data_IF_942405804162
#
_entry.id   IF_942405804162
#
_cell.length_a   1.000
_cell.length_b   1.000
_cell.length_c   1.000
_cell.angle_alpha   90.00
_cell.angle_beta   90.00
_cell.angle_gamma   90.00
#
_symmetry.space_group_name_H-M   'P 1'
#
loop_
_entity.id
_entity.type
_entity.pdbx_description
1 polymer ?
#
# COMPACT_ATOMS: atom_id res chain seq x y z
N UNK A 1 7.52 -0.51 13.60
CA UNK A 1 9.20 0.37 13.79
C UNK A 1 8.96 1.72 12.89
N UNK A 2 8.89 2.54 14.18
CA UNK A 2 9.13 3.74 14.02
C UNK A 2 9.98 4.63 14.46
N UNK A 3 10.48 3.88 15.21
CA UNK A 3 12.07 4.53 15.93
C UNK A 3 13.33 3.89 15.21
N UNK A 4 13.74 3.10 13.89
CA UNK A 4 14.33 3.16 13.24
C UNK A 4 14.48 4.15 11.90
N UNK A 5 13.68 5.20 11.96
CA UNK A 5 13.60 6.02 10.67
C UNK A 5 14.38 7.01 11.10
N UNK A 6 15.62 7.60 10.88
CA UNK A 6 16.42 8.56 10.85
C UNK A 6 15.81 10.03 10.89
N UNK A 7 16.31 11.14 11.84
CA UNK A 7 15.79 12.13 12.88
C UNK A 7 16.63 13.21 12.61
N UNK A 8 17.97 13.19 12.32
CA UNK A 8 18.82 13.80 12.01
C UNK A 8 18.67 15.10 11.10
N UNK A 9 17.39 15.47 10.37
CA UNK A 9 16.72 16.99 10.01
C UNK A 9 16.15 17.52 11.03
N UNK A 10 15.83 18.58 10.95
CA UNK A 10 14.43 19.01 11.63
C UNK A 10 12.82 18.87 11.41
N UNK A 11 12.74 18.84 9.53
CA UNK A 11 11.76 17.86 9.03
C UNK A 11 11.75 16.54 9.04
N UNK A 12 12.86 15.73 9.66
CA UNK A 12 12.74 14.54 10.06
C UNK A 12 12.02 14.12 11.66
N UNK A 13 12.58 15.31 12.54
CA UNK A 13 12.85 15.27 13.87
C UNK A 13 10.93 15.75 13.71
N UNK A 14 10.29 16.82 13.00
CA UNK A 14 8.86 16.85 13.23
C UNK A 14 7.88 15.67 12.92
N UNK A 15 8.10 15.15 11.25
CA UNK A 15 7.74 14.00 10.99
C UNK A 15 7.72 12.39 12.39
N UNK A 16 8.95 13.11 13.14
CA UNK A 16 8.97 11.36 14.34
C UNK A 16 7.57 12.16 15.05
N UNK A 17 7.74 13.28 15.77
CA UNK A 17 6.71 13.49 16.39
C UNK A 17 5.17 12.92 16.37
N UNK A 18 5.03 13.48 15.15
CA UNK A 18 3.54 12.90 14.29
C UNK A 18 3.92 10.80 14.32
N UNK A 19 4.84 10.89 13.82
CA UNK A 19 4.47 8.86 13.69
C UNK A 19 4.08 8.23 14.83
N UNK A 20 4.88 9.12 16.17
CA UNK A 20 4.61 8.74 17.22
C UNK A 20 3.17 8.75 17.98
N UNK A 21 2.36 9.12 17.05
CA UNK A 21 0.84 9.71 17.59
C UNK A 21 0.33 7.94 17.36
N UNK A 22 1.24 7.34 16.52
CA UNK A 22 0.54 5.65 15.82
C UNK A 22 0.89 4.63 16.78
N UNK A 23 -0.07 4.77 17.89
CA UNK A 23 0.45 3.76 19.13
C UNK A 23 -0.41 2.63 18.48
N UNK A 24 -0.34 1.48 18.95
CA UNK A 24 -0.59 0.36 18.85
C UNK A 24 -2.05 -0.43 19.10
N UNK A 25 -2.42 0.76 20.12
CA UNK A 25 -4.15 0.96 20.90
C UNK A 25 -4.89 1.15 19.69
N UNK A 26 -4.77 2.02 18.62
CA UNK A 26 -5.28 2.21 17.54
C UNK A 26 -5.80 1.55 16.88
N UNK A 27 -5.55 0.44 15.95
CA UNK A 27 -5.48 -0.85 15.52
C UNK A 27 -6.62 -1.75 15.95
N UNK A 28 -6.24 -1.70 17.60
CA UNK A 28 -7.06 -2.83 17.75
C UNK A 28 -8.82 -2.50 17.76
N UNK A 29 -9.37 -1.45 17.75
CA UNK A 29 -10.88 -1.49 17.98
C UNK A 29 -11.54 -2.58 16.26
N UNK A 30 -10.65 -1.78 15.50
CA UNK A 30 -11.01 -2.25 13.78
C UNK A 30 -10.74 -3.91 13.89
N UNK A 31 -9.45 -4.44 14.66
CA UNK A 31 -9.16 -5.56 14.07
C UNK A 31 -10.19 -6.56 15.32
N UNK A 32 -10.38 -6.17 16.38
CA UNK A 32 -11.37 -6.84 17.58
C UNK A 32 -13.18 -6.80 16.71
N UNK A 33 -13.65 -5.56 15.92
CA UNK A 33 -14.40 -5.84 14.99
C UNK A 33 -14.48 -6.66 13.82
N UNK A 34 -13.30 -7.11 13.12
CA UNK A 34 -13.42 -7.78 12.25
C UNK A 34 -13.38 -9.24 13.06
N UNK A 35 -13.33 -9.52 14.05
CA UNK A 35 -13.78 -10.89 14.66
C UNK A 35 -14.76 -10.93 15.30
N UNK A 36 -15.43 -9.80 15.13
CA UNK A 36 -17.20 -10.12 15.64
C UNK A 36 -18.16 -10.87 14.84
N UNK A 37 -19.23 -12.11 15.09
CA UNK A 37 -19.95 -12.31 14.35
C UNK A 37 -20.38 -11.19 13.36
N UNK A 38 -20.89 -10.08 13.68
CA UNK A 38 -21.31 -9.45 12.63
C UNK A 38 -20.53 -9.31 11.56
N UNK A 39 -19.27 -9.60 11.64
CA UNK A 39 -18.22 -9.68 10.29
C UNK A 39 -17.71 -10.54 9.39
N UNK A 40 -19.25 -11.61 10.01
CA UNK A 40 -18.62 -12.34 8.87
C UNK A 40 -18.79 -13.00 7.81
N UNK A 41 -19.26 -11.99 6.89
CA UNK A 41 -19.09 -12.41 5.52
C UNK A 41 -18.16 -11.09 5.30
N UNK A 42 -16.91 -10.66 5.40
CA UNK A 42 -15.83 -9.97 5.29
C UNK A 42 -14.80 -10.60 5.12
N UNK A 43 -14.39 -11.49 3.66
CA UNK A 43 -13.82 -12.28 3.75
C UNK A 43 -12.70 -11.74 2.26
N UNK A 44 -11.17 -12.07 2.32
CA UNK A 44 -10.42 -11.72 1.05
C UNK A 44 -10.15 -9.98 1.19
N UNK A 45 -10.25 -9.16 1.94
CA UNK A 45 -10.07 -7.68 2.27
C UNK A 45 -8.91 -7.62 2.51
N UNK A 46 -8.59 -6.25 1.70
CA UNK A 46 -7.27 -6.14 2.48
C UNK A 46 -7.58 -4.65 3.54
N UNK A 47 -7.27 -4.46 4.49
CA UNK A 47 -7.16 -2.88 5.12
C UNK A 47 -6.10 -2.34 5.99
N UNK A 48 -6.21 -0.78 5.67
CA UNK A 48 -5.29 -0.22 6.84
C UNK A 48 -5.51 0.57 7.58
N UNK A 49 -5.24 0.75 8.82
CA UNK A 49 -5.33 1.33 9.82
C UNK A 49 -4.43 2.64 9.99
N UNK A 50 -4.55 3.60 10.07
CA UNK A 50 -3.71 4.67 10.65
C UNK A 50 -4.27 5.94 11.77
N UNK A 51 -3.82 5.47 12.86
CA UNK A 51 -4.79 6.37 14.00
C UNK A 51 -5.86 6.00 14.05
N UNK A 52 -7.10 7.07 13.82
CA UNK A 52 -8.35 6.99 13.42
C UNK A 52 -8.78 6.80 11.95
N UNK A 53 -8.36 6.61 11.43
CA UNK A 53 -8.51 6.28 9.72
C UNK A 53 -8.40 4.77 9.09
N UNK A 54 -9.31 4.07 8.70
CA UNK A 54 -9.35 2.60 7.91
C UNK A 54 -9.93 3.28 6.80
N UNK A 55 -8.74 2.71 5.75
CA UNK A 55 -8.83 2.32 4.31
C UNK A 55 -8.53 1.08 4.30
N UNK A 56 -9.93 0.84 3.20
CA UNK A 56 -9.48 -0.68 2.03
C UNK A 56 -9.19 -0.21 1.20
N UNK A 57 -8.03 -1.50 0.72
CA UNK A 57 -7.35 -1.37 -0.39
C UNK A 57 -7.52 -2.32 -1.26
N UNK A 58 -7.34 -1.88 -2.87
CA UNK A 58 -8.34 -2.72 -3.92
C UNK A 58 -6.99 -4.17 -3.57
N UNK A 59 -7.38 -4.96 -4.32
CA UNK A 59 -6.60 -6.29 -4.70
C UNK A 59 -5.95 -6.37 -5.99
N UNK A 60 -4.92 -6.96 -6.31
CA UNK A 60 -3.95 -6.83 -7.56
C UNK A 60 -4.78 -7.51 -8.51
N UNK A 61 -5.39 -7.72 -9.22
CA UNK A 61 -5.61 -8.70 -10.20
C UNK A 61 -5.09 -8.62 -11.82
N UNK A 62 -5.10 -9.78 -12.43
CA UNK A 62 -4.77 -9.40 -13.80
C UNK A 62 -5.32 -8.13 -14.37
N UNK A 63 -4.36 -7.51 -15.08
CA UNK A 63 -5.32 -6.27 -15.47
C UNK A 63 -5.26 -5.87 -16.90
N UNK A 64 -3.87 -6.27 -17.76
CA UNK A 64 -3.33 -6.97 -19.49
C UNK A 64 -2.39 -8.23 -19.34
N UNK A 65 -2.91 -8.42 -20.52
CA UNK A 65 -2.01 -9.55 -20.73
C UNK A 65 -0.67 -9.24 -21.94
N UNK A 66 0.29 -9.83 -22.27
CA UNK A 66 0.59 -9.82 -23.22
C UNK A 66 1.20 -11.61 -23.96
N UNK A 67 0.84 -11.83 -25.02
CA UNK A 67 1.00 -13.24 -25.90
C UNK A 67 2.32 -13.33 -26.46
N UNK A 68 3.03 -14.47 -26.96
CA UNK A 68 3.99 -14.92 -27.85
C UNK A 68 4.06 -15.98 -27.98
N UNK A 69 3.11 -16.60 -29.27
CA UNK A 69 3.25 -18.36 -28.77
C UNK A 69 4.12 -18.82 -29.58
N UNK A 70 5.27 -18.22 -29.74
CA UNK A 70 7.29 -18.54 -29.90
C UNK A 70 7.49 -18.72 -28.44
N UNK A 71 7.52 -18.68 -27.62
CA UNK A 71 8.03 -18.11 -26.19
C UNK A 71 8.50 -17.35 -26.32
N UNK A 72 9.35 -16.68 -24.92
CA UNK A 72 9.69 -15.25 -24.28
C UNK A 72 11.08 -15.54 -24.05
N UNK A 73 12.29 -14.76 -25.10
CA UNK A 73 13.27 -14.70 -24.59
C UNK A 73 13.90 -12.87 -24.06
N UNK A 74 14.77 -12.93 -23.39
CA UNK A 74 15.29 -11.31 -22.53
C UNK A 74 14.75 -10.37 -23.88
N UNK A 75 15.56 -10.18 -24.89
CA UNK A 75 15.40 -9.55 -25.97
C UNK A 75 13.78 -9.36 -26.15
N UNK A 76 12.93 -9.94 -26.87
CA UNK A 76 11.76 -10.34 -26.97
C UNK A 76 10.65 -9.68 -25.51
N UNK A 77 11.22 -9.49 -24.36
CA UNK A 77 10.32 -9.17 -23.13
C UNK A 77 10.37 -7.36 -23.54
N UNK A 78 11.49 -7.03 -23.39
CA UNK A 78 12.30 -5.77 -23.52
C UNK A 78 11.53 -5.19 -24.78
N UNK A 79 12.19 -5.73 -25.99
CA UNK A 79 10.96 -4.98 -27.18
C UNK A 79 10.01 -5.43 -27.17
N UNK A 80 9.00 -6.57 -27.01
CA UNK A 80 7.35 -6.23 -27.09
C UNK A 80 6.68 -6.15 -25.91
N UNK A 81 6.72 -7.37 -25.58
CA UNK A 81 6.27 -7.24 -23.85
C UNK A 81 6.09 -6.35 -22.82
N UNK A 82 7.13 -5.83 -22.37
CA UNK A 82 7.40 -4.65 -21.77
C UNK A 82 6.51 -2.97 -22.12
N UNK A 83 6.70 -2.96 -23.61
CA UNK A 83 6.12 -1.47 -23.96
C UNK A 83 4.66 -2.21 -24.40
N UNK A 84 4.46 -3.37 -24.46
CA UNK A 84 2.39 -3.39 -24.38
C UNK A 84 2.39 -3.46 -23.20
N UNK A 85 2.63 -3.70 -22.13
CA UNK A 85 2.17 -3.43 -21.02
C UNK A 85 2.41 -2.25 -20.05
N UNK A 86 3.18 -1.58 -20.29
CA UNK A 86 3.82 -0.10 -19.83
C UNK A 86 2.68 1.18 -19.79
N UNK A 87 1.67 1.23 -20.97
CA UNK A 87 0.40 1.61 -20.32
C UNK A 87 -0.29 1.68 -19.27
N UNK A 88 -0.43 0.61 -18.59
CA UNK A 88 -0.92 0.63 -17.65
C UNK A 88 -0.31 -0.09 -16.41
N UNK A 89 1.13 0.64 -16.34
CA UNK A 89 1.82 0.62 -14.85
C UNK A 89 1.51 1.64 -14.43
N UNK A 90 1.18 1.72 -13.14
CA UNK A 90 1.30 2.41 -11.64
C UNK A 90 2.55 3.61 -11.50
N UNK A 91 2.81 4.89 -11.17
CA UNK A 91 3.58 5.58 -11.48
C UNK A 91 4.19 5.17 -9.65
N UNK A 92 5.71 5.69 -9.78
CA UNK A 92 6.00 5.28 -8.50
C UNK A 92 5.54 6.36 -7.51
N UNK A 93 5.12 5.65 -6.12
CA UNK A 93 4.53 6.78 -5.85
C UNK A 93 4.86 6.60 -3.89
N UNK A 94 5.35 7.82 -3.66
CA UNK A 94 5.83 7.02 -1.66
C UNK A 94 3.92 7.50 -1.10
N UNK A 95 4.01 6.99 0.25
CA UNK A 95 2.63 7.08 1.23
C UNK A 95 2.30 8.19 1.07
N UNK A 96 3.20 9.30 1.27
CA UNK A 96 2.48 10.89 1.61
C UNK A 96 2.20 11.51 -0.08
N UNK A 97 2.65 10.72 -1.04
CA UNK A 97 1.92 11.29 -2.19
C UNK A 97 0.22 10.50 -2.25
N UNK A 98 -0.07 9.28 -1.63
CA UNK A 98 -0.82 8.53 -1.05
C UNK A 98 -2.28 9.52 -0.52
N UNK A 99 -1.44 9.77 0.87
CA UNK A 99 -1.62 10.38 1.60
C UNK A 99 -1.52 11.51 2.40
N UNK A 100 -1.59 12.94 1.52
CA UNK A 100 -0.90 13.91 1.66
C UNK A 100 -1.30 14.65 2.78
N UNK A 101 -1.86 14.21 3.88
CA UNK A 101 -2.37 14.63 5.35
C UNK A 101 -1.96 13.88 6.20
N UNK A 102 -1.32 14.41 7.42
CA UNK A 102 -1.51 14.18 8.69
C UNK A 102 -2.02 13.09 9.34
N UNK A 103 -2.14 11.55 9.83
CA UNK A 103 -2.62 11.32 10.57
C UNK A 103 -3.68 12.12 11.72
N UNK A 104 -5.29 11.94 11.96
CA UNK A 104 -5.82 12.56 12.54
C UNK A 104 -6.53 10.97 13.48
#
# INVERSE_FOLDING_TARGET
MVGSIPTNTPEAAERMKINMRLEAGKIAPFTLALLSEQAKDITGQIFGVRNNEIYLFSQPRPIRTAHNSEGWTVESCVERAIPMLQGSFTPLQLSRDVFPWDPV
#
